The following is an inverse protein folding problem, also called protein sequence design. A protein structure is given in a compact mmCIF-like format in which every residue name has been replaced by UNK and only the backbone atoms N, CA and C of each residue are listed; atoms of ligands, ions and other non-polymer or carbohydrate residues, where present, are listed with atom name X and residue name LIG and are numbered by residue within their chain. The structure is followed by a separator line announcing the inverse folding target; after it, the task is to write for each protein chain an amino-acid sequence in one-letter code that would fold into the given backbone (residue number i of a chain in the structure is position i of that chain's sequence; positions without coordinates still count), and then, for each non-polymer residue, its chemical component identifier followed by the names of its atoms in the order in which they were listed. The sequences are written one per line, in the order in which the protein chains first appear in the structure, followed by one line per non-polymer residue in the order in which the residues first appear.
data_IF_402864778356
#
_entry.id   IF_402864778356
#
_cell.length_a   1.000
_cell.length_b   1.000
_cell.length_c   1.000
_cell.angle_alpha   90.00
_cell.angle_beta   90.00
_cell.angle_gamma   90.00
#
_symmetry.space_group_name_H-M   'P 1'
#
loop_
_entity.id
_entity.type
_entity.pdbx_description
1 polymer ?
#
# COMPACT_ATOMS: atom_id res chain seq x y z
N UNK A 1 -20.73 21.21 -7.13
CA UNK A 1 -21.15 20.56 -8.88
C UNK A 1 -20.57 19.56 -9.92
N UNK A 2 -18.95 20.23 -8.95
CA UNK A 2 -17.62 19.52 -9.96
C UNK A 2 -18.01 17.76 -9.80
N UNK A 3 -18.16 17.23 -8.86
CA UNK A 3 -17.60 15.91 -7.89
C UNK A 3 -18.75 15.36 -9.22
N UNK A 4 -20.12 15.78 -9.29
CA UNK A 4 -21.13 14.61 -10.26
C UNK A 4 -20.83 15.21 -11.67
N UNK A 5 -20.54 16.43 -11.87
CA UNK A 5 -19.44 16.83 -13.18
C UNK A 5 -19.04 15.71 -13.95
N UNK A 6 -17.60 15.42 -12.87
CA UNK A 6 -16.21 14.74 -13.02
C UNK A 6 -17.05 13.26 -13.45
N UNK A 7 -17.74 12.63 -12.34
CA UNK A 7 -18.34 11.09 -12.42
C UNK A 7 -19.35 11.03 -13.72
N UNK A 8 -19.62 11.69 -14.18
CA UNK A 8 -20.95 11.62 -15.43
C UNK A 8 -19.76 11.58 -16.22
N UNK A 9 -18.62 11.92 -16.40
CA UNK A 9 -17.94 12.09 -17.77
C UNK A 9 -17.05 10.60 -17.72
N UNK A 10 -17.14 10.18 -16.14
CA UNK A 10 -16.43 8.95 -15.98
C UNK A 10 -17.25 7.79 -16.89
N UNK A 11 -18.39 8.10 -16.29
CA UNK A 11 -19.35 7.09 -16.68
C UNK A 11 -19.66 7.18 -18.21
N UNK A 12 -19.44 8.42 -18.62
CA UNK A 12 -19.91 8.63 -20.39
C UNK A 12 -18.87 7.72 -20.93
N UNK A 13 -17.05 7.55 -20.63
CA UNK A 13 -16.46 7.18 -21.49
C UNK A 13 -16.26 5.25 -20.86
N UNK A 14 -16.47 5.10 -19.62
CA UNK A 14 -17.23 3.87 -19.25
C UNK A 14 -18.55 3.04 -20.14
N UNK A 15 -19.13 3.92 -20.72
CA UNK A 15 -20.40 3.40 -21.12
C UNK A 15 -19.60 2.91 -22.79
N UNK A 16 -18.50 3.46 -23.36
CA UNK A 16 -17.67 3.43 -24.58
C UNK A 16 -16.68 1.81 -24.24
N UNK A 17 -16.85 1.26 -23.11
CA UNK A 17 -16.40 0.00 -22.94
C UNK A 17 -14.43 0.36 -22.09
N UNK A 18 -14.53 1.80 -21.81
CA UNK A 18 -12.99 2.45 -21.67
C UNK A 18 -13.25 1.62 -19.79
N UNK A 19 -11.40 1.62 -19.28
CA UNK A 19 -11.70 1.48 -17.73
C UNK A 19 -10.98 3.11 -17.64
N UNK A 20 -11.99 3.57 -16.69
CA UNK A 20 -11.79 5.17 -16.39
C UNK A 20 -10.92 5.20 -14.73
N UNK A 21 -10.06 6.17 -14.62
CA UNK A 21 -9.98 6.30 -13.02
C UNK A 21 -10.31 7.88 -12.91
N UNK A 22 -11.45 7.69 -11.79
CA UNK A 22 -11.45 9.16 -11.36
C UNK A 22 -10.88 9.57 -10.42
N UNK A 23 -10.42 11.24 -10.23
CA UNK A 23 -9.35 11.32 -9.10
C UNK A 23 -10.02 12.82 -8.38
N UNK A 24 -10.64 12.47 -6.98
CA UNK A 24 -11.29 13.68 -6.83
C UNK A 24 -10.58 14.14 -5.44
N UNK A 25 -9.65 15.33 -5.67
CA UNK A 25 -9.13 16.11 -4.83
C UNK A 25 -9.91 17.63 -4.29
N UNK A 26 -10.49 17.34 -3.30
CA UNK A 26 -10.71 16.46 -2.20
C UNK A 26 -12.04 16.81 -2.41
N UNK A 27 -12.80 15.16 -1.70
CA UNK A 27 -14.03 15.39 -1.16
C UNK A 27 -14.30 15.59 -0.25
N UNK A 28 -13.84 16.56 1.08
CA UNK A 28 -13.99 17.29 1.90
C UNK A 28 -14.44 18.60 1.72
N UNK A 29 -13.89 19.12 0.38
CA UNK A 29 -14.21 20.49 0.09
C UNK A 29 -15.57 20.43 -0.99
N UNK A 30 -16.22 19.45 -0.97
CA UNK A 30 -17.28 19.04 -1.30
C UNK A 30 -18.14 19.04 -0.57
N UNK A 31 -18.03 18.22 0.95
CA UNK A 31 -18.90 18.24 2.12
C UNK A 31 -19.03 19.43 2.86
N UNK A 32 -17.74 20.42 2.87
CA UNK A 32 -18.02 21.96 3.20
C UNK A 32 -18.91 22.42 2.58
N UNK A 33 -19.15 22.31 0.85
CA UNK A 33 -19.91 23.32 0.56
C UNK A 33 -20.98 22.61 0.97
N UNK A 34 -22.06 21.46 0.92
CA UNK A 34 -22.83 20.51 1.30
C UNK A 34 -23.44 21.32 2.27
N UNK A 35 -22.77 21.58 3.49
CA UNK A 35 -22.33 22.03 5.12
C UNK A 35 -23.22 23.34 4.80
N UNK A 36 -22.08 24.19 4.40
CA UNK A 36 -23.01 25.68 3.39
C UNK A 36 -24.43 25.83 2.94
N UNK A 37 -24.60 25.29 2.02
CA UNK A 37 -25.83 25.15 1.25
C UNK A 37 -27.03 24.42 2.28
N UNK A 38 -26.64 23.37 3.14
CA UNK A 38 -27.60 23.16 4.22
C UNK A 38 -27.74 24.39 5.45
N UNK A 39 -26.94 24.47 5.73
CA UNK A 39 -27.04 26.34 6.97
C UNK A 39 -27.70 27.28 5.73
N UNK A 40 -27.34 27.39 4.23
CA UNK A 40 -28.14 28.56 4.23
C UNK A 40 -29.94 28.53 4.09
N UNK A 41 -30.30 27.34 3.77
CA UNK A 41 -31.37 26.51 3.45
C UNK A 41 -31.93 26.57 4.84
N UNK A 42 -31.48 26.38 5.79
CA UNK A 42 -32.13 26.25 7.65
C UNK A 42 -32.48 25.00 7.38
N UNK A 43 -31.65 24.05 7.09
CA UNK A 43 -31.90 22.31 7.25
C UNK A 43 -31.27 22.28 8.79
N UNK A 44 -32.05 21.21 9.26
CA UNK A 44 -31.33 21.07 10.59
C UNK A 44 -29.96 20.15 10.87
N UNK A 45 -29.02 20.89 11.73
CA UNK A 45 -27.72 20.22 11.39
C UNK A 45 -27.57 19.15 12.09
N UNK A 46 -26.63 18.02 12.11
CA UNK A 46 -26.25 16.97 12.54
C UNK A 46 -25.01 17.51 13.26
N UNK A 47 -23.94 16.16 13.28
CA UNK A 47 -23.00 16.20 13.78
C UNK A 47 -22.00 17.39 13.01
N UNK A 48 -21.34 17.93 13.50
CA UNK A 48 -20.39 19.34 13.34
C UNK A 48 -21.19 20.17 12.83
N UNK A 49 -22.08 19.83 12.31
CA UNK A 49 -23.20 21.32 11.30
C UNK A 49 -23.11 20.63 9.78
N UNK A 50 -23.24 19.45 9.83
CA UNK A 50 -23.19 18.78 8.43
C UNK A 50 -24.65 18.36 7.93
N UNK A 51 -25.33 18.20 7.42
CA UNK A 51 -26.22 17.96 6.79
C UNK A 51 -26.79 16.32 7.54
N UNK A 52 -27.91 15.63 7.89
CA UNK A 52 -28.03 14.15 8.11
C UNK A 52 -27.86 13.25 7.12
N UNK A 53 -27.85 13.97 5.93
CA UNK A 53 -27.85 13.15 4.55
C UNK A 53 -26.68 13.19 3.85
N UNK A 54 -25.45 13.68 4.71
CA UNK A 54 -23.77 13.69 4.04
C UNK A 54 -23.61 11.79 3.48
N UNK A 55 -23.70 11.65 4.73
CA UNK A 55 -23.17 9.61 4.51
C UNK A 55 -24.25 9.09 3.11
N UNK A 56 -25.46 9.67 3.24
CA UNK A 56 -26.44 8.84 2.08
C UNK A 56 -25.50 9.63 0.76
N UNK A 57 -25.26 10.77 0.95
CA UNK A 57 -24.49 11.91 -0.66
C UNK A 57 -23.25 10.82 -1.06
N UNK A 58 -22.35 10.75 0.04
CA UNK A 58 -21.26 10.15 -0.06
C UNK A 58 -21.22 8.64 -0.38
N UNK A 59 -22.29 7.82 -0.27
CA UNK A 59 -22.54 6.55 -0.48
C UNK A 59 -22.90 6.64 -2.01
N UNK A 60 -24.11 7.36 -2.52
CA UNK A 60 -24.64 7.79 -4.08
C UNK A 60 -23.43 7.92 -5.01
N UNK A 61 -22.35 8.64 -4.33
CA UNK A 61 -21.02 9.08 -4.90
C UNK A 61 -20.34 8.18 -5.07
N UNK A 62 -19.74 6.89 -4.49
CA UNK A 62 -18.83 5.93 -4.53
C UNK A 62 -19.47 5.10 -4.92
N UNK A 63 -21.23 4.68 -5.24
CA UNK A 63 -21.18 3.44 -5.51
C UNK A 63 -21.50 3.55 -7.05
N UNK A 64 -21.11 4.41 -7.66
CA UNK A 64 -21.17 4.60 -9.26
C UNK A 64 -19.74 4.25 -9.81
N UNK A 65 -18.95 3.81 -8.76
CA UNK A 65 -17.96 3.14 -8.98
C UNK A 65 -17.82 1.54 -9.67
N UNK A 66 -17.16 0.97 -10.58
CA UNK A 66 -17.66 -0.41 -10.90
C UNK A 66 -17.03 -0.84 -12.02
N UNK A 67 -17.35 -2.25 -12.02
CA UNK A 67 -17.32 -3.24 -13.44
C UNK A 67 -18.67 -3.04 -13.97
N UNK A 68 -18.76 -3.32 -15.35
CA UNK A 68 -20.07 -3.06 -15.82
C UNK A 68 -20.06 -3.83 -17.05
N UNK A 69 -20.99 -4.43 -17.25
CA UNK A 69 -20.94 -4.48 -19.06
C UNK A 69 -22.23 -3.61 -19.64
N UNK A 70 -21.44 -3.06 -20.53
CA UNK A 70 -22.09 -1.86 -21.28
C UNK A 70 -23.15 -2.20 -22.03
N UNK A 71 -24.38 -1.76 -22.18
CA UNK A 71 -25.80 -1.43 -23.24
C UNK A 71 -25.22 -2.24 -24.94
N UNK A 72 -23.81 -2.13 -25.78
CA UNK A 72 -23.25 -2.15 -26.45
C UNK A 72 -22.52 -3.58 -26.08
N UNK A 73 -22.62 -4.21 -25.22
CA UNK A 73 -21.78 -5.27 -24.64
C UNK A 73 -20.78 -5.33 -24.09
N UNK A 74 -20.03 -4.47 -23.97
CA UNK A 74 -18.34 -4.06 -23.80
C UNK A 74 -18.29 -3.82 -22.19
N UNK A 75 -17.13 -4.37 -22.28
CA UNK A 75 -16.87 -4.38 -20.09
C UNK A 75 -16.21 -2.82 -20.39
N UNK A 76 -16.73 -2.35 -19.30
CA UNK A 76 -16.50 -0.79 -18.95
C UNK A 76 -16.18 -0.41 -17.89
N UNK A 77 -15.56 0.27 -17.08
CA UNK A 77 -15.25 0.34 -15.54
C UNK A 77 -14.48 1.98 -14.89
N UNK A 78 -15.55 2.08 -13.96
CA UNK A 78 -14.88 3.27 -13.17
C UNK A 78 -14.32 3.28 -11.92
N UNK A 79 -13.11 3.76 -11.97
CA UNK A 79 -12.16 3.53 -10.36
C UNK A 79 -12.74 4.64 -9.79
N UNK A 80 -13.07 5.21 -8.76
CA UNK A 80 -12.95 6.42 -8.20
C UNK A 80 -11.57 6.54 -6.97
N UNK A 81 -10.85 7.71 -7.26
CA UNK A 81 -10.00 7.81 -6.04
C UNK A 81 -10.09 8.89 -4.92
N UNK A 82 -11.02 8.93 -3.97
CA UNK A 82 -11.46 10.31 -3.12
C UNK A 82 -10.40 11.15 -2.65
N UNK A 83 -9.55 11.76 -2.52
CA UNK A 83 -9.24 12.34 -1.52
C UNK A 83 -9.96 13.00 -0.58
N UNK A 84 -9.43 12.59 1.37
CA UNK A 84 -10.17 13.03 2.50
C UNK A 84 -8.94 14.16 2.99
N UNK A 85 -9.72 15.05 3.69
CA UNK A 85 -8.27 15.87 4.36
C UNK A 85 -9.13 16.59 6.13
N UNK A 86 -8.75 15.49 6.59
CA UNK A 86 -9.35 15.86 8.03
C UNK A 86 -8.52 16.99 8.92
N UNK A 87 -9.49 17.79 9.35
CA UNK A 87 -9.02 19.10 9.95
C UNK A 87 -8.45 18.74 10.80
N UNK A 88 -6.64 19.26 11.09
CA UNK A 88 -5.76 18.84 12.27
C UNK A 88 -4.98 17.25 12.29
N UNK A 89 -5.97 16.63 11.36
CA UNK A 89 -5.15 14.86 11.24
C UNK A 89 -6.23 13.78 11.68
N UNK A 90 -7.45 14.77 12.05
CA UNK A 90 -8.42 13.80 12.81
C UNK A 90 -9.44 12.86 11.98
N UNK A 91 -8.57 11.64 12.55
CA UNK A 91 -9.71 10.56 11.77
C UNK A 91 -11.33 10.39 12.35
N UNK A 92 -11.16 11.06 13.16
CA UNK A 92 -13.01 10.98 13.77
C UNK A 92 -13.96 11.84 13.23
N UNK A 93 -13.63 12.72 12.38
CA UNK A 93 -14.25 13.88 11.65
C UNK A 93 -14.94 12.94 10.51
N UNK A 94 -16.52 14.12 10.92
CA UNK A 94 -17.72 12.73 10.07
C UNK A 94 -17.38 12.86 8.56
N UNK A 95 -17.08 13.28 7.77
CA UNK A 95 -16.67 13.17 6.53
C UNK A 95 -15.74 11.77 6.42
N UNK A 96 -14.58 11.67 6.95
CA UNK A 96 -14.12 10.48 7.06
C UNK A 96 -14.71 9.63 7.85
N UNK A 97 -14.73 9.48 8.59
CA UNK A 97 -15.68 8.61 9.34
C UNK A 97 -17.20 7.83 8.01
N UNK A 98 -17.52 9.00 7.70
CA UNK A 98 -18.47 8.22 6.64
C UNK A 98 -18.15 7.74 5.55
N UNK A 99 -16.97 8.25 4.75
CA UNK A 99 -16.13 8.04 3.86
C UNK A 99 -15.61 6.20 4.07
N UNK A 100 -14.85 6.36 5.38
CA UNK A 100 -14.03 4.88 5.86
C UNK A 100 -15.40 3.83 5.87
N UNK A 101 -16.76 4.23 6.04
CA UNK A 101 -17.87 2.99 6.34
C UNK A 101 -18.24 2.71 4.96
N UNK A 102 -17.88 3.68 3.74
CA UNK A 102 -18.56 3.40 2.11
C UNK A 102 -17.12 2.84 1.18
N UNK A 103 -16.17 3.11 1.78
CA UNK A 103 -14.93 2.59 1.03
C UNK A 103 -14.42 1.24 1.15
N UNK A 104 -14.26 0.44 0.15
CA UNK A 104 -13.62 -1.22 0.47
C UNK A 104 -11.90 -0.90 0.23
N UNK A 105 -11.87 0.30 -0.05
CA UNK A 105 -9.91 0.39 -0.13
C UNK A 105 -9.83 1.75 0.78
N UNK A 106 -8.75 1.62 1.38
CA UNK A 106 -7.86 3.18 2.23
C UNK A 106 -6.75 3.15 1.97
N UNK A 107 -6.11 3.96 1.74
CA UNK A 107 -5.06 4.65 1.92
C UNK A 107 -4.39 5.90 2.93
N UNK A 108 -3.62 4.96 4.14
CA UNK A 108 -3.49 6.33 5.05
C UNK A 108 -2.43 6.93 4.54
N UNK A 109 -2.40 8.55 4.54
CA UNK A 109 -1.61 9.00 4.52
C UNK A 109 -0.86 9.16 5.86
N UNK A 110 0.59 9.08 5.68
CA UNK A 110 1.04 9.57 7.12
C UNK A 110 2.31 10.68 6.79
N UNK A 111 1.85 11.99 7.86
CA UNK A 111 2.55 12.92 7.49
C UNK A 111 4.32 12.63 8.02
N UNK A 112 4.46 12.06 9.31
CA UNK A 112 5.86 11.39 9.25
C UNK A 112 6.48 10.69 8.53
N UNK A 113 5.88 9.92 7.80
CA UNK A 113 6.45 8.91 6.24
C UNK A 113 6.93 10.07 5.07
N UNK A 114 6.38 11.06 5.12
CA UNK A 114 6.91 12.47 4.56
C UNK A 114 7.72 13.20 5.15
N UNK A 115 7.91 13.48 6.43
CA UNK A 115 9.32 14.60 6.62
C UNK A 115 10.24 13.78 6.92
N UNK A 116 9.98 12.23 6.98
CA UNK A 116 11.53 11.33 6.93
C UNK A 116 11.83 10.89 5.16
N UNK A 117 10.85 11.47 4.31
CA UNK A 117 11.20 11.71 2.87
C UNK A 117 10.98 9.75 2.44
N UNK A 118 10.35 9.49 3.25
CA UNK A 118 9.53 8.15 2.83
C UNK A 118 8.32 8.27 1.67
N UNK A 119 8.51 8.14 0.64
CA UNK A 119 7.37 8.43 -0.31
C UNK A 119 7.24 6.93 -1.21
N UNK A 120 6.11 6.58 -1.79
CA UNK A 120 4.63 7.52 -0.99
C UNK A 120 4.69 7.08 0.10
N UNK A 121 4.28 8.44 0.79
CA UNK A 121 3.89 8.44 2.40
C UNK A 121 2.46 7.80 2.68
N UNK A 122 2.50 6.44 2.16
CA UNK A 122 1.39 5.80 2.79
C UNK A 122 1.73 4.96 3.77
N UNK A 123 0.88 4.83 4.93
CA UNK A 123 0.97 3.73 5.86
C UNK A 123 0.50 2.64 5.90
N UNK A 124 2.11 1.58 5.96
CA UNK A 124 0.68 0.30 5.37
C UNK A 124 0.01 -0.48 6.21
N UNK A 125 0.37 -0.61 7.49
CA UNK A 125 -0.43 -1.22 8.67
C UNK A 125 -1.49 -0.53 8.75
N UNK A 126 -1.61 0.96 8.63
CA UNK A 126 -3.00 1.89 8.70
C UNK A 126 -3.83 1.55 7.42
N UNK A 127 -3.67 0.78 6.10
CA UNK A 127 -4.20 0.86 4.62
C UNK A 127 -4.75 -0.45 5.10
N UNK A 128 -5.95 -0.53 4.19
CA UNK A 128 -6.61 -1.99 3.89
C UNK A 128 -7.30 -2.01 2.69
N UNK A 129 -7.33 -3.18 2.43
CA UNK A 129 -8.59 -3.30 1.08
C UNK A 129 -9.35 -4.30 1.21
N UNK A 130 -10.47 -4.37 1.26
CA UNK A 130 -11.66 -4.89 1.56
C UNK A 130 -11.72 -6.24 -0.03
N UNK A 131 -11.07 -5.80 -0.81
CA UNK A 131 -11.49 -6.65 -2.21
C UNK A 131 -10.06 -7.85 -2.40
N UNK A 132 -8.99 -7.84 -1.03
CA UNK A 132 -8.18 -8.44 -0.98
C UNK A 132 -8.25 -10.25 -1.92
N UNK A 133 -9.28 -10.59 -1.04
CA UNK A 133 -9.23 -12.08 -1.13
C UNK A 133 -10.25 -12.12 -2.32
N UNK A 134 -10.91 -10.93 -3.04
CA UNK A 134 -12.01 -11.68 -4.01
C UNK A 134 -10.66 -11.59 -5.13
N UNK A 135 -9.65 -10.43 -4.87
CA UNK A 135 -8.59 -10.40 -6.32
C UNK A 135 -7.46 -11.73 -5.84
N UNK A 136 -7.55 -12.18 -5.25
CA UNK A 136 -6.30 -13.38 -5.14
C UNK A 136 -6.62 -14.24 -6.25
N UNK A 137 -7.36 -14.84 -6.71
CA UNK A 137 -6.99 -15.68 -7.93
C UNK A 137 -6.61 -15.05 -9.40
N UNK A 138 -7.22 -14.07 -9.28
CA UNK A 138 -6.55 -12.95 -10.50
C UNK A 138 -5.20 -12.62 -10.47
N UNK A 139 -4.50 -12.56 -9.30
CA UNK A 139 -3.05 -12.63 -9.05
C UNK A 139 -2.08 -13.67 -8.94
N UNK A 140 -2.85 -14.71 -8.68
CA UNK A 140 -2.23 -16.11 -8.78
C UNK A 140 -2.62 -16.26 -10.69
N UNK A 141 -2.96 -15.62 -11.16
CA UNK A 141 -3.28 -15.90 -12.79
C UNK A 141 -2.20 -15.57 -13.35
N UNK A 142 -2.23 -14.09 -13.06
CA UNK A 142 -1.58 -13.27 -13.60
C UNK A 142 -0.27 -12.66 -13.29
N UNK A 143 0.03 -12.82 -12.12
CA UNK A 143 1.12 -12.80 -11.57
C UNK A 143 2.16 -14.08 -11.05
N UNK A 144 1.63 -14.68 -10.10
CA UNK A 144 2.39 -15.91 -9.42
C UNK A 144 1.54 -16.54 -9.10
N UNK A 145 1.63 -17.70 -8.52
CA UNK A 145 0.55 -19.16 -7.98
C UNK A 145 0.70 -18.29 -6.55
N UNK A 146 1.84 -18.38 -5.93
CA UNK A 146 2.38 -18.13 -4.70
C UNK A 146 2.33 -16.58 -4.18
N UNK A 147 1.93 -15.54 -4.96
CA UNK A 147 1.47 -13.87 -4.67
C UNK A 147 0.69 -13.32 -3.19
N UNK A 148 -0.20 -14.18 -3.46
CA UNK A 148 -0.69 -13.80 -2.33
C UNK A 148 -0.06 -13.95 -0.93
N UNK A 149 0.18 -15.14 -0.57
CA UNK A 149 1.01 -15.47 0.66
C UNK A 149 2.42 -14.88 0.72
N UNK A 150 3.06 -14.68 -0.59
CA UNK A 150 4.30 -13.88 -0.35
C UNK A 150 3.47 -12.13 0.00
N UNK A 151 2.78 -11.29 -0.14
CA UNK A 151 2.31 -10.52 0.39
C UNK A 151 1.96 -10.39 1.49
N UNK A 152 0.89 -11.38 2.03
CA UNK A 152 0.48 -11.67 3.34
C UNK A 152 2.15 -11.28 4.55
N UNK A 153 2.89 -12.70 3.93
CA UNK A 153 4.17 -12.55 4.64
C UNK A 153 4.49 -11.43 4.84
N UNK A 154 4.83 -10.69 4.14
CA UNK A 154 5.59 -9.12 3.96
C UNK A 154 4.44 -8.31 4.97
N UNK A 155 3.53 -8.20 4.63
CA UNK A 155 2.95 -7.93 6.00
C UNK A 155 2.79 -8.04 7.18
N UNK A 156 2.73 -9.20 7.45
CA UNK A 156 3.26 -10.07 8.59
C UNK A 156 4.17 -9.37 9.70
N UNK A 157 5.26 -9.54 8.75
CA UNK A 157 6.53 -9.02 9.14
C UNK A 157 6.88 -7.60 9.27
N UNK A 158 5.92 -6.66 8.51
CA UNK A 158 6.08 -5.17 8.97
C UNK A 158 5.11 -5.19 10.27
N UNK A 159 3.71 -5.86 10.45
CA UNK A 159 3.01 -5.77 12.04
C UNK A 159 4.43 -5.98 12.84
N UNK A 160 4.90 -7.30 12.33
CA UNK A 160 6.13 -7.57 13.85
C UNK A 160 6.79 -6.90 14.46
N UNK A 161 7.16 -6.19 13.28
CA UNK A 161 8.69 -4.89 13.05
C UNK A 161 8.37 -4.21 13.94
N UNK A 162 6.72 -3.54 13.30
CA UNK A 162 6.18 -1.87 14.36
C UNK A 162 6.05 -2.51 16.04
N UNK A 163 5.29 -3.46 16.17
CA UNK A 163 5.16 -3.92 17.98
C UNK A 163 6.98 -4.44 18.45
N UNK A 164 7.87 -4.56 17.51
CA UNK A 164 9.29 -4.41 17.80
C UNK A 164 9.66 -2.79 18.36
N UNK A 165 9.61 -2.63 17.21
CA UNK A 165 10.12 -0.90 17.55
C UNK A 165 9.39 -0.35 18.34
N UNK A 166 8.21 -0.66 19.42
CA UNK A 166 7.82 0.21 20.08
C UNK A 166 8.84 -0.33 21.70
N UNK A 167 9.19 -1.54 21.89
CA UNK A 167 9.83 -2.34 22.64
C UNK A 167 11.56 -1.54 22.28
N UNK A 168 11.71 -1.18 21.36
CA UNK A 168 13.12 -1.11 21.04
C UNK A 168 12.71 0.80 21.88
N UNK A 169 11.84 1.30 21.31
CA UNK A 169 11.69 2.89 22.31
C UNK A 169 12.01 2.87 23.74
N UNK A 170 10.89 2.18 24.24
CA UNK A 170 11.13 1.79 25.60
C UNK A 170 12.67 1.04 26.24
N UNK A 171 13.13 0.52 25.78
CA UNK A 171 14.41 -0.45 26.32
C UNK A 171 15.28 -0.52 25.81
N UNK A 172 15.89 0.19 24.53
CA UNK A 172 16.78 0.17 23.96
C UNK A 172 17.15 -1.04 22.56
N UNK A 173 18.19 -1.00 21.84
CA UNK A 173 17.80 -2.33 20.76
C UNK A 173 18.84 -3.31 21.29
N UNK A 174 19.53 -3.08 22.00
CA UNK A 174 20.20 -4.10 23.48
C UNK A 174 19.57 -5.44 23.71
N UNK A 175 18.24 -4.83 23.94
CA UNK A 175 17.52 -5.91 25.02
C UNK A 175 17.01 -6.92 23.66
N UNK A 176 17.04 -6.84 22.48
CA UNK A 176 16.56 -7.81 21.70
C UNK A 176 16.95 -8.99 21.35
N UNK A 177 16.85 -10.34 21.04
CA UNK A 177 17.52 -11.19 20.72
C UNK A 177 17.77 -11.19 19.25
N UNK A 178 18.65 -11.75 18.30
CA UNK A 178 19.03 -12.22 17.34
C UNK A 178 18.00 -12.09 16.44
N UNK A 179 17.30 -13.02 16.96
CA UNK A 179 15.82 -12.99 15.77
C UNK A 179 15.12 -11.95 15.80
N UNK A 180 14.60 -11.28 16.86
CA UNK A 180 14.20 -9.82 16.78
C UNK A 180 14.87 -8.67 15.85
N UNK A 181 15.94 -8.53 16.07
CA UNK A 181 16.71 -7.80 15.48
C UNK A 181 16.54 -8.05 14.20
N UNK A 182 16.72 -9.41 13.95
CA UNK A 182 16.33 -9.72 12.07
C UNK A 182 15.06 -9.11 11.81
N UNK A 183 13.98 -9.37 12.36
CA UNK A 183 12.67 -9.02 12.25
C UNK A 183 12.81 -7.37 11.63
N UNK A 184 13.50 -6.70 12.51
CA UNK A 184 13.52 -5.03 12.51
C UNK A 184 14.19 -4.82 10.85
N UNK A 185 15.54 -5.63 10.93
CA UNK A 185 16.42 -5.17 9.79
C UNK A 185 16.04 -5.58 8.31
N UNK A 186 15.14 -6.93 8.33
CA UNK A 186 14.06 -6.99 7.44
C UNK A 186 12.88 -6.24 6.79
N UNK A 187 11.94 -5.64 8.06
CA UNK A 187 10.74 -4.54 8.49
C UNK A 187 11.64 -3.26 7.63
N UNK A 188 13.41 -2.95 7.54
CA UNK A 188 13.36 -2.21 7.22
C UNK A 188 14.11 -2.03 5.77
N UNK A 189 14.54 -3.11 5.49
CA UNK A 189 14.79 -3.59 3.82
C UNK A 189 13.03 -3.64 3.28
N UNK A 190 12.51 -4.17 3.64
CA UNK A 190 11.05 -4.00 3.18
C UNK A 190 10.27 -2.61 3.26
N UNK A 191 10.59 -1.55 4.14
CA UNK A 191 10.59 0.19 3.66
C UNK A 191 11.46 0.49 2.73
N UNK A 192 12.24 0.62 3.03
CA UNK A 192 13.36 1.60 2.32
C UNK A 192 13.55 0.79 0.78
N UNK A 193 13.92 -0.52 0.48
CA UNK A 193 14.59 -1.01 -0.39
C UNK A 193 13.21 -1.81 -1.15
N UNK A 194 11.93 -2.01 -0.63
CA UNK A 194 10.75 -2.38 -1.68
C UNK A 194 9.56 -1.34 -1.48
N UNK A 195 8.81 -0.68 -0.72
CA UNK A 195 8.08 -0.03 -0.56
C UNK A 195 8.33 1.62 -1.09
N UNK A 196 9.70 2.19 -0.57
CA UNK A 196 10.09 3.65 -1.32
C UNK A 196 9.76 3.67 -2.01
N UNK A 197 9.61 4.51 -3.06
CA UNK A 197 9.75 4.43 -4.46
C UNK A 197 10.17 6.35 -4.69
N UNK A 198 11.20 6.25 -5.62
CA UNK A 198 11.70 7.50 -5.94
C UNK A 198 10.91 8.55 -7.51
N UNK A 199 9.86 8.98 -7.29
CA UNK A 199 9.24 9.39 -8.55
C UNK A 199 9.85 10.17 -10.04
N UNK A 200 11.13 10.47 -9.56
CA UNK A 200 12.55 11.15 -10.18
C UNK A 200 13.08 10.39 -11.05
N UNK A 201 13.14 8.61 -10.21
CA UNK A 201 14.38 8.27 -11.03
C UNK A 201 13.68 7.47 -12.27
N UNK A 202 14.42 7.17 -13.09
CA UNK A 202 14.45 7.00 -14.23
C UNK A 202 13.65 5.19 -14.39
N UNK A 203 13.88 4.44 -13.64
CA UNK A 203 13.80 3.12 -13.16
C UNK A 203 12.54 2.77 -11.95
N UNK A 204 13.14 3.63 -10.96
CA UNK A 204 12.34 3.26 -9.64
C UNK A 204 11.09 4.12 -9.56
N UNK A 205 10.89 5.04 -10.25
CA UNK A 205 9.47 5.69 -10.54
C UNK A 205 7.95 4.89 -10.86
N UNK A 206 8.41 3.47 -11.68
CA UNK A 206 7.86 2.48 -12.05
C UNK A 206 8.08 1.32 -11.62
N UNK A 207 7.05 0.69 -10.60
CA UNK A 207 7.42 -1.21 -10.59
C UNK A 207 6.62 -2.01 -11.17
N UNK A 208 6.83 -2.94 -11.98
CA UNK A 208 5.35 -4.02 -12.36
C UNK A 208 5.34 -4.67 -11.34
N UNK A 209 3.62 -5.58 -11.63
CA UNK A 209 3.57 -6.68 -10.45
C UNK A 209 4.67 -7.90 -10.39
N UNK A 210 4.95 -7.94 -11.59
CA UNK A 210 6.14 -9.35 -11.81
C UNK A 210 7.44 -8.56 -11.12
N UNK A 211 7.92 -7.70 -10.89
CA UNK A 211 8.93 -7.17 -10.64
C UNK A 211 8.87 -6.98 -9.03
N UNK A 212 7.79 -6.13 -8.49
CA UNK A 212 7.29 -6.33 -7.13
C UNK A 212 7.15 -8.00 -6.71
N UNK A 213 7.01 -8.96 -7.19
CA UNK A 213 7.07 -10.06 -6.79
C UNK A 213 8.30 -10.72 -6.43
N UNK A 214 8.95 -10.18 -7.15
CA UNK A 214 10.88 -11.01 -7.16
C UNK A 214 11.22 -9.83 -6.30
N UNK A 215 11.40 -9.09 -6.20
CA UNK A 215 12.12 -8.14 -5.15
C UNK A 215 11.07 -8.74 -3.73
N UNK A 216 10.10 -9.13 -3.36
CA UNK A 216 9.66 -9.69 -1.92
C UNK A 216 9.84 -11.38 -1.90
N UNK A 217 9.87 -12.04 -3.71
CA UNK A 217 10.60 -13.05 -3.39
C UNK A 217 11.77 -13.62 -2.32
N UNK A 218 12.79 -12.44 -3.00
CA UNK A 218 14.37 -12.36 -2.64
C UNK A 218 14.63 -12.07 -1.20
N UNK A 219 13.04 -11.25 -0.67
CA UNK A 219 13.19 -10.95 0.98
C UNK A 219 12.93 -11.64 1.44
N UNK A 220 11.65 -12.51 1.44
CA UNK A 220 11.32 -13.44 2.17
C UNK A 220 12.35 -14.70 1.93
N UNK A 221 13.18 -15.05 1.11
CA UNK A 221 13.90 -15.98 0.84
C UNK A 221 14.86 -15.30 1.80
N UNK A 222 15.54 -14.01 1.63
CA UNK A 222 17.09 -13.96 2.90
C UNK A 222 16.39 -14.18 4.18
N UNK A 223 14.92 -13.66 4.11
CA UNK A 223 14.36 -13.98 6.01
C UNK A 223 14.64 -15.28 6.02
N UNK A 224 13.88 -16.22 5.60
CA UNK A 224 13.74 -17.62 6.00
C UNK A 224 15.26 -18.45 5.94
N UNK A 225 16.10 -17.92 5.23
CA UNK A 225 17.69 -18.31 5.30
C UNK A 225 18.45 -17.51 6.61
N UNK A 226 18.06 -16.63 6.78
CA UNK A 226 18.40 -15.76 7.90
C UNK A 226 18.15 -16.64 9.09
N UNK A 227 16.81 -16.40 9.43
CA UNK A 227 16.21 -17.24 10.33
C UNK A 227 17.13 -18.56 11.14
N UNK A 228 16.70 -19.41 9.91
CA UNK A 228 17.82 -20.98 9.90
C UNK A 228 19.71 -20.81 10.44
N UNK A 229 19.55 -19.67 9.94
CA UNK A 229 21.08 -19.62 9.85
C UNK A 229 21.43 -18.93 11.57
N UNK A 230 20.57 -18.16 12.07
CA UNK A 230 20.59 -17.55 13.61
C UNK A 230 19.81 -18.81 14.54
N UNK A 231 19.08 -19.69 14.29
CA UNK A 231 18.85 -20.81 14.66
C UNK A 231 19.88 -21.92 15.00
N UNK A 232 21.19 -21.55 14.21
CA UNK A 232 22.34 -22.97 14.14
C UNK A 232 23.41 -21.68 14.61
N UNK A 233 23.48 -20.88 15.25
CA UNK A 233 24.18 -19.76 16.35
C UNK A 233 24.93 -18.71 15.32
N UNK A 234 24.57 -18.93 14.23
CA UNK A 234 25.46 -17.25 13.51
C UNK A 234 24.68 -16.13 13.66
N UNK A 235 25.53 -14.95 14.04
CA UNK A 235 24.90 -13.80 14.54
C UNK A 235 24.79 -12.94 13.82
N UNK A 236 23.41 -12.07 13.89
CA UNK A 236 22.88 -10.98 12.57
C UNK A 236 23.42 -10.04 12.08
N UNK A 237 24.79 -10.06 13.44
CA UNK A 237 26.00 -8.99 12.55
C UNK A 237 26.32 -9.43 11.59
N UNK A 238 26.78 -10.86 11.43
CA UNK A 238 27.69 -11.51 10.06
C UNK A 238 26.79 -11.41 8.97
N UNK A 239 25.35 -12.39 9.51
CA UNK A 239 24.29 -11.90 8.39
C UNK A 239 24.07 -10.84 7.74
N UNK A 240 23.91 -9.91 8.30
CA UNK A 240 23.81 -8.23 7.41
C UNK A 240 24.85 -7.90 6.82
N UNK A 241 26.16 -8.24 7.04
CA UNK A 241 27.64 -8.19 6.60
C UNK A 241 27.18 -9.01 5.27
N UNK A 242 26.50 -9.80 4.65
CA UNK A 242 26.53 -10.72 2.96
C UNK A 242 26.39 -9.90 2.26
N UNK A 243 26.64 -9.78 1.38
CA UNK A 243 26.92 -9.08 -0.36
C UNK A 243 25.67 -8.85 -0.43
N UNK A 244 24.47 -9.96 -0.82
CA UNK A 244 23.48 -10.27 -0.65
C UNK A 244 22.34 -9.28 -0.07
N UNK A 245 22.32 -8.71 1.18
CA UNK A 245 21.69 -7.41 1.59
C UNK A 245 22.02 -6.61 0.79
N UNK A 246 22.93 -5.93 0.14
CA UNK A 246 23.21 -4.80 -0.92
C UNK A 246 22.34 -5.54 -2.28
N UNK A 247 22.59 -6.64 -2.74
CA UNK A 247 21.99 -6.91 -3.74
C UNK A 247 20.38 -6.84 -3.96
N UNK A 248 19.57 -7.03 -2.98
CA UNK A 248 18.15 -7.37 -2.44
C UNK A 248 18.18 -5.63 -2.48
N UNK A 249 18.94 -4.77 -2.15
CA UNK A 249 18.44 -3.29 -1.98
C UNK A 249 18.51 -2.49 -3.45
N UNK A 250 19.39 -2.99 -4.19
CA UNK A 250 19.57 -2.62 -5.64
C UNK A 250 18.29 -2.98 -6.40
N UNK A 251 17.95 -4.05 -6.20
CA UNK A 251 16.54 -4.52 -7.17
C UNK A 251 15.67 -3.63 -7.61
N UNK A 252 15.60 -2.26 -6.93
CA UNK A 252 14.18 -1.52 -7.13
C UNK A 252 14.84 -0.58 -8.63
N UNK A 253 16.49 -0.46 -8.83
CA UNK A 253 16.86 0.16 -9.75
C UNK A 253 17.69 -0.63 -10.88
N UNK A 254 16.90 -1.82 -10.85
CA UNK A 254 17.23 -2.81 -12.40
C UNK A 254 15.98 -2.58 -12.95
N UNK A 255 16.07 -2.39 -14.48
CA UNK A 255 15.62 -2.06 -15.49
C UNK A 255 14.50 -3.30 -15.50
N UNK A 256 13.23 -3.06 -16.16
CA UNK A 256 11.70 -4.46 -16.18
C UNK A 256 12.55 -5.34 -16.82
N UNK A 257 13.45 -5.13 -17.68
CA UNK A 257 14.36 -5.99 -18.82
C UNK A 257 14.82 -6.92 -18.47
N UNK A 258 16.22 -5.88 -18.00
CA UNK A 258 17.25 -6.70 -17.19
C UNK A 258 16.52 -7.67 -15.78
N UNK A 259 15.64 -7.43 -15.20
CA UNK A 259 15.16 -7.83 -13.89
C UNK A 259 14.95 -8.98 -13.90
N UNK A 260 14.54 -10.41 -14.52
CA UNK A 260 14.07 -11.38 -14.61
C UNK A 260 15.66 -12.19 -14.63
N UNK A 261 16.70 -11.87 -15.46
CA UNK A 261 17.72 -12.31 -14.88
C UNK A 261 18.83 -12.13 -13.97
N UNK A 262 18.32 -10.73 -13.09
CA UNK A 262 19.23 -10.24 -11.95
C UNK A 262 18.69 -11.14 -10.78
N UNK A 263 16.90 -11.24 -11.14
CA UNK A 263 16.40 -12.32 -10.03
C UNK A 263 16.88 -13.84 -10.09
N UNK A 264 16.79 -14.19 -10.83
CA UNK A 264 17.85 -15.77 -10.79
C UNK A 264 19.15 -15.70 -10.35
N UNK A 265 19.88 -15.10 -10.58
CA UNK A 265 21.05 -14.73 -10.21
C UNK A 265 20.81 -14.41 -8.39
N UNK A 266 20.72 -13.20 -8.24
CA UNK A 266 20.33 -12.78 -6.79
C UNK A 266 19.89 -14.30 -5.74
N UNK A 267 18.58 -15.08 -6.42
CA UNK A 267 18.31 -16.56 -6.05
C UNK A 267 19.05 -17.03 -5.30
N UNK A 268 20.16 -17.28 -6.79
CA UNK A 268 21.47 -18.31 -6.32
C UNK A 268 22.39 -17.50 -5.16
N UNK A 269 22.87 -16.42 -5.34
CA UNK A 269 23.53 -15.91 -4.82
C UNK A 269 23.22 -15.92 -2.74
N UNK A 270 21.27 -15.93 -2.71
CA UNK A 270 21.46 -16.10 -1.60
C UNK A 270 21.37 -17.25 -1.18
N UNK A 271 21.03 -18.40 -1.55
CA UNK A 271 21.46 -20.29 -1.40
C UNK A 271 22.81 -20.40 -0.99
N UNK A 272 23.55 -19.46 -2.08
CA UNK A 272 24.94 -19.34 -1.90
C UNK A 272 25.90 -19.18 -0.93
N UNK A 273 25.46 -18.03 -0.06
CA UNK A 273 25.83 -16.88 0.63
C UNK A 273 25.57 -17.70 2.17
N UNK A 274 24.29 -18.24 2.19
CA UNK A 274 24.56 -19.08 3.88
C UNK A 274 24.72 -20.59 3.65
N UNK A 275 24.83 -20.86 3.02
CA UNK A 275 25.66 -22.44 2.49
C UNK A 275 26.99 -22.00 2.66
N UNK A 276 27.68 -20.95 2.56
CA UNK A 276 28.99 -20.54 3.02
C UNK A 276 29.45 -20.57 4.74
N UNK A 277 28.07 -19.89 5.24
CA UNK A 277 28.02 -19.86 6.80
C UNK A 277 27.35 -20.66 7.71
N UNK A 278 27.31 -22.19 7.14
CA UNK A 278 26.92 -23.31 7.73
C UNK A 278 28.15 -23.94 8.27
#
# INVERSE_FOLDING_TARGET
ASIYVGVTIAEYFRDQGFSVALMADSTSRWAEALREISSRLEEMPAEEGYPPYLAARLAAFYERAGKVITLGGEEGAVTIVGAVSPPGGDMSEPVTQSTLRIVGAFWRLDASLAFRRHFPAINWNGSYSLFTSALDPWYRENVAEDYPELRDAISELLQREAGLQEIVQLVGPDALQDAERLVIEVGRIIREDFLQQNAFHEVDAYCSMRKAYGIMKMILAFYKEAEAAIKRGVSIDEILQLPVVERIGRARYVSEEEFPAYFEEAMKEIQGAFKALA
#
